data_IF_293771896413
#
_entry.id   IF_293771896413
#
_cell.length_a   1.000
_cell.length_b   1.000
_cell.length_c   1.000
_cell.angle_alpha   90.00
_cell.angle_beta   90.00
_cell.angle_gamma   90.00
#
_symmetry.space_group_name_H-M   'P 1'
#
loop_
_entity.id
_entity.type
_entity.pdbx_description
1 polymer ?
#
# COMPACT_ATOMS: atom_id res chain seq x y z
N UNK A 1 -11.90 25.59 33.64
CA UNK A 1 -11.09 24.10 33.55
C UNK A 1 -11.10 23.90 32.19
N UNK A 2 -9.94 24.30 31.59
CA UNK A 2 -9.49 24.42 30.11
C UNK A 2 -8.25 22.66 29.76
N UNK A 3 -8.91 21.82 29.03
CA UNK A 3 -8.58 20.58 29.06
C UNK A 3 -7.27 20.71 28.46
N UNK A 4 -6.19 20.49 28.42
CA UNK A 4 -4.76 20.87 27.87
C UNK A 4 -5.27 19.56 26.08
N UNK A 5 -5.69 20.33 25.07
CA UNK A 5 -5.58 19.34 24.08
C UNK A 5 -3.96 19.51 23.09
N UNK A 6 -3.07 18.91 22.90
CA UNK A 6 -2.02 18.52 22.27
C UNK A 6 -2.16 19.31 20.92
N UNK A 7 -1.04 19.75 20.78
CA UNK A 7 -0.82 20.49 19.91
C UNK A 7 -0.93 19.56 18.70
N UNK A 8 -1.62 19.67 17.31
CA UNK A 8 -1.63 17.75 16.29
C UNK A 8 0.21 18.29 15.86
N UNK A 9 0.62 19.53 15.60
CA UNK A 9 2.16 18.95 15.17
C UNK A 9 3.07 18.21 16.44
N UNK A 10 2.29 18.37 17.82
CA UNK A 10 3.54 17.57 18.63
C UNK A 10 3.05 16.22 18.48
N UNK A 11 1.96 15.89 18.15
CA UNK A 11 1.18 14.21 17.82
C UNK A 11 2.15 13.95 16.70
N UNK A 12 1.95 14.80 15.75
CA UNK A 12 2.51 13.87 14.38
C UNK A 12 3.80 13.54 14.71
N UNK A 13 5.12 14.63 15.32
CA UNK A 13 6.29 14.37 15.98
C UNK A 13 6.69 13.21 16.71
N UNK A 14 5.56 12.95 17.52
CA UNK A 14 5.23 12.33 18.49
C UNK A 14 5.64 10.50 17.22
N UNK A 15 4.76 10.44 16.36
CA UNK A 15 4.07 9.25 15.74
C UNK A 15 5.49 9.11 15.19
N UNK A 16 5.18 9.81 14.31
CA UNK A 16 6.66 9.93 13.05
C UNK A 16 7.80 9.26 14.17
N UNK A 17 7.90 9.83 15.08
CA UNK A 17 9.29 8.89 16.12
C UNK A 17 8.82 7.75 16.66
N UNK A 18 7.14 6.87 16.72
CA UNK A 18 6.66 6.02 16.97
C UNK A 18 7.32 4.74 15.59
N UNK A 19 6.72 5.62 14.29
CA UNK A 19 6.25 4.61 13.56
C UNK A 19 8.00 3.82 13.12
N UNK A 20 9.34 4.04 13.49
CA UNK A 20 10.28 3.66 13.88
C UNK A 20 10.69 2.11 14.71
N UNK A 21 10.07 1.57 14.69
CA UNK A 21 9.79 0.33 14.96
C UNK A 21 9.20 -0.69 14.52
N UNK A 22 10.39 -1.47 13.75
CA UNK A 22 10.40 -2.90 12.75
C UNK A 22 8.88 -3.11 11.98
N UNK A 23 8.67 -2.91 11.01
CA UNK A 23 8.35 -3.50 10.00
C UNK A 23 9.79 -3.83 8.53
N UNK A 24 10.93 -2.93 9.02
CA UNK A 24 11.63 -2.64 7.91
C UNK A 24 12.47 -4.21 7.74
N UNK A 25 12.82 -4.97 7.95
CA UNK A 25 14.01 -5.18 7.65
C UNK A 25 14.34 -6.22 6.44
N UNK A 26 12.98 -7.49 6.07
CA UNK A 26 12.81 -8.36 5.03
C UNK A 26 11.52 -7.95 4.65
N UNK A 27 11.64 -7.91 2.34
CA UNK A 27 10.86 -7.74 2.39
C UNK A 27 9.97 -8.80 2.20
N UNK A 28 8.61 -9.41 1.98
CA UNK A 28 8.35 -10.78 2.26
C UNK A 28 8.77 -11.37 0.64
N UNK A 29 9.79 -12.77 0.85
CA UNK A 29 9.70 -13.83 -0.10
C UNK A 29 8.86 -13.64 -0.87
N UNK A 30 9.03 -12.98 -2.07
CA UNK A 30 7.91 -12.75 -3.31
C UNK A 30 7.96 -13.91 -3.97
N UNK A 31 6.93 -15.22 -3.08
CA UNK A 31 6.34 -16.06 -3.96
C UNK A 31 5.86 -15.51 -5.54
N UNK A 32 6.66 -16.06 -6.01
CA UNK A 32 5.58 -15.19 -7.68
C UNK A 32 4.72 -16.55 -7.99
N UNK A 33 3.87 -16.07 -8.23
CA UNK A 33 2.35 -17.05 -8.87
C UNK A 33 2.75 -17.42 -10.25
N UNK A 34 2.06 -18.92 -10.24
CA UNK A 34 2.23 -19.16 -11.70
C UNK A 34 1.25 -18.44 -12.30
N UNK A 35 1.71 -17.60 -13.66
CA UNK A 35 1.29 -17.01 -14.49
C UNK A 35 0.22 -17.66 -15.91
N UNK A 36 -0.73 -16.88 -16.02
CA UNK A 36 -1.29 -17.56 -17.58
C UNK A 36 -0.15 -17.32 -18.54
N UNK A 37 -0.52 -18.23 -19.75
CA UNK A 37 0.96 -18.49 -20.68
C UNK A 37 1.25 -17.01 -21.48
N UNK A 38 -0.03 -16.20 -21.77
CA UNK A 38 0.50 -15.17 -22.24
C UNK A 38 1.19 -14.06 -21.48
N UNK A 39 1.35 -14.36 -20.11
CA UNK A 39 2.20 -13.22 -19.36
C UNK A 39 3.49 -13.96 -18.82
N UNK A 40 4.36 -12.94 -18.99
CA UNK A 40 5.45 -13.17 -18.32
C UNK A 40 6.12 -11.75 -16.85
N UNK A 41 6.92 -12.36 -16.28
CA UNK A 41 7.56 -11.66 -15.29
C UNK A 41 8.88 -10.99 -15.94
N UNK A 42 8.70 -9.78 -15.94
CA UNK A 42 10.31 -8.09 -15.96
C UNK A 42 10.63 -7.93 -14.90
N UNK A 43 11.51 -8.14 -14.17
CA UNK A 43 12.58 -7.18 -13.12
C UNK A 43 12.72 -5.74 -13.13
N UNK A 44 12.58 -4.67 -12.55
CA UNK A 44 12.73 -3.40 -12.60
C UNK A 44 14.03 -3.24 -11.84
N UNK A 45 14.75 -3.89 -10.84
CA UNK A 45 16.04 -3.96 -10.52
C UNK A 45 16.86 -5.28 -10.71
N UNK A 46 18.33 -5.66 -10.67
CA UNK A 46 18.94 -6.40 -11.17
C UNK A 46 19.31 -7.81 -9.87
N UNK A 47 18.59 -7.07 -8.50
CA UNK A 47 18.71 -8.64 -7.65
C UNK A 47 16.96 -9.07 -7.55
N UNK A 48 16.71 -8.87 -8.64
CA UNK A 48 15.27 -10.06 -9.13
C UNK A 48 14.12 -8.92 -7.63
N UNK A 49 14.24 -8.11 -7.46
CA UNK A 49 13.20 -7.34 -6.65
C UNK A 49 12.42 -6.54 -7.77
N UNK A 50 10.97 -6.19 -7.30
CA UNK A 50 10.09 -5.69 -7.70
C UNK A 50 9.13 -6.02 -8.78
N UNK A 51 9.14 -7.39 -9.48
CA UNK A 51 8.72 -8.17 -10.62
C UNK A 51 7.37 -7.24 -10.74
N UNK A 52 7.55 -7.07 -12.25
CA UNK A 52 6.37 -6.60 -13.02
C UNK A 52 5.78 -7.67 -13.71
N UNK A 53 4.35 -7.24 -14.37
CA UNK A 53 4.28 -8.66 -15.02
C UNK A 53 3.81 -8.22 -16.53
N UNK A 54 4.14 -8.22 -17.36
CA UNK A 54 4.14 -8.12 -18.87
C UNK A 54 3.40 -9.23 -19.82
N UNK A 55 2.88 -8.93 -21.36
CA UNK A 55 2.36 -9.76 -21.91
C UNK A 55 4.13 -10.01 -22.92
N UNK A 56 4.06 -11.50 -22.39
CA UNK A 56 5.07 -12.26 -23.33
C UNK A 56 5.55 -11.76 -24.46
N UNK A 57 4.11 -11.52 -25.57
CA UNK A 57 4.23 -11.28 -26.68
C UNK A 57 4.79 -9.84 -27.34
N UNK A 58 5.43 -9.58 -26.74
CA UNK A 58 6.08 -8.07 -26.97
C UNK A 58 7.51 -8.56 -27.79
N UNK A 59 7.48 -8.23 -28.70
CA UNK A 59 9.03 -7.88 -29.37
C UNK A 59 9.90 -7.42 -27.96
N UNK A 60 11.32 -7.95 -28.34
CA UNK A 60 12.42 -7.78 -27.26
C UNK A 60 12.69 -6.11 -27.13
N UNK A 61 12.66 -5.56 -28.45
CA UNK A 61 12.38 -3.68 -28.93
C UNK A 61 11.70 -3.20 -27.96
N UNK A 62 10.05 -3.86 -27.78
CA UNK A 62 9.47 -3.27 -27.18
C UNK A 62 9.47 -3.36 -26.01
N UNK A 63 9.91 -4.58 -25.56
CA UNK A 63 10.23 -4.58 -23.60
C UNK A 63 11.17 -3.93 -23.32
N UNK A 64 12.23 -3.71 -23.96
CA UNK A 64 13.56 -3.03 -23.21
C UNK A 64 12.85 -1.77 -23.52
N UNK A 65 11.76 -0.86 -24.50
CA UNK A 65 11.83 0.36 -24.29
C UNK A 65 10.87 0.62 -23.54
N UNK A 66 9.62 -0.15 -22.93
CA UNK A 66 9.11 -0.17 -21.54
C UNK A 66 9.33 0.03 -20.50
N UNK A 67 10.76 -1.14 -20.33
CA UNK A 67 11.31 -1.58 -19.09
C UNK A 67 12.32 -0.33 -18.56
N UNK A 68 12.51 0.43 -20.45
CA UNK A 68 13.71 1.66 -19.72
C UNK A 68 12.86 3.06 -18.99
N UNK A 69 11.34 2.77 -19.88
CA UNK A 69 9.96 4.12 -19.07
C UNK A 69 9.94 3.69 -17.56
N UNK A 70 9.67 2.36 -17.51
CA UNK A 70 9.16 2.21 -16.24
C UNK A 70 10.31 2.36 -15.24
N UNK A 71 11.72 1.61 -15.08
CA UNK A 71 12.99 2.18 -14.69
C UNK A 71 13.08 4.08 -13.95
N UNK A 72 12.74 4.61 -15.37
CA UNK A 72 12.61 6.13 -15.27
C UNK A 72 11.77 6.49 -14.04
N UNK A 73 10.26 6.26 -14.25
CA UNK A 73 9.59 6.33 -13.45
C UNK A 73 9.18 5.31 -12.15
N UNK A 74 9.65 4.92 -11.66
CA UNK A 74 10.07 3.51 -10.66
C UNK A 74 8.94 4.44 -9.41
N UNK A 75 9.20 5.44 -8.82
CA UNK A 75 9.16 6.06 -7.51
C UNK A 75 7.36 6.27 -7.99
N UNK A 76 7.12 6.68 -8.82
CA UNK A 76 5.65 6.40 -9.40
C UNK A 76 4.71 5.10 -9.14
N UNK A 77 5.67 4.13 -9.36
CA UNK A 77 4.89 3.01 -9.29
C UNK A 77 4.92 2.42 -8.21
N UNK A 78 6.10 1.93 -7.72
CA UNK A 78 6.95 1.41 -6.52
C UNK A 78 6.03 2.34 -5.30
N UNK A 79 4.70 2.36 -5.60
CA UNK A 79 4.08 2.92 -4.12
C UNK A 79 4.19 2.14 -2.90
N UNK A 80 5.38 2.11 -1.89
CA UNK A 80 4.97 1.59 -0.70
C UNK A 80 3.57 2.19 0.38
N UNK A 81 3.04 1.63 0.85
CA UNK A 81 2.46 1.29 1.73
C UNK A 81 2.33 2.96 2.61
N UNK A 82 3.93 3.16 2.88
CA UNK A 82 4.00 4.13 3.40
C UNK A 82 3.87 5.55 2.91
N UNK A 83 4.01 5.47 1.78
CA UNK A 83 3.54 6.55 0.62
C UNK A 83 2.58 6.95 0.89
N UNK A 84 1.51 6.23 0.84
CA UNK A 84 -0.45 6.54 1.13
C UNK A 84 -0.30 7.16 2.61
N UNK A 85 0.09 8.04 3.42
CA UNK A 85 0.25 8.46 4.24
C UNK A 85 -1.48 9.29 4.67
N UNK A 86 -1.75 8.91 3.78
CA UNK A 86 -3.43 9.42 4.33
C UNK A 86 -4.77 8.67 4.27
N UNK A 87 -3.87 7.09 4.62
CA UNK A 87 -4.83 5.87 4.83
C UNK A 87 -4.12 5.75 6.69
N UNK A 88 -4.49 6.72 7.24
CA UNK A 88 -4.49 6.31 8.79
C UNK A 88 -5.67 5.94 9.58
N UNK A 89 -5.62 4.87 9.38
CA UNK A 89 -6.80 4.00 10.24
C UNK A 89 -7.57 5.07 11.48
N UNK A 90 -7.02 6.21 11.94
CA UNK A 90 -8.20 7.03 13.23
C UNK A 90 -8.55 7.73 12.24
N UNK A 91 -7.93 8.77 11.12
CA UNK A 91 -8.57 9.39 10.01
C UNK A 91 -10.00 8.72 9.39
N UNK A 92 -9.92 7.37 8.87
CA UNK A 92 -10.88 6.42 8.20
C UNK A 92 -11.87 5.50 9.86
N UNK A 93 -11.38 6.30 11.02
CA UNK A 93 -12.58 5.84 12.20
C UNK A 93 -13.49 6.72 11.87
N UNK A 94 -14.97 6.60 11.15
CA UNK A 94 -16.09 7.22 11.49
C UNK A 94 -16.72 5.85 12.31
N UNK A 95 -16.56 6.36 13.57
CA UNK A 95 -17.02 5.91 14.88
C UNK A 95 -18.65 6.09 14.63
N UNK A 96 -18.77 4.95 14.20
CA UNK A 96 -20.45 5.36 14.73
C UNK A 96 -21.17 4.89 16.20
N UNK A 97 -20.76 6.33 16.98
CA UNK A 97 -21.34 5.83 18.56
C UNK A 97 -23.01 5.28 18.45
N UNK A 98 -22.87 4.09 19.05
CA UNK A 98 -24.10 3.07 19.61
C UNK A 98 -23.91 3.62 20.95
N UNK A 99 -25.14 3.94 21.57
CA UNK A 99 -26.15 4.11 22.94
C UNK A 99 -25.36 2.56 23.69
N UNK A 100 -25.32 3.03 24.93
CA UNK A 100 -24.64 1.40 25.58
C UNK A 100 -25.70 0.37 25.50
N UNK A 101 -26.99 0.74 25.41
CA UNK A 101 -28.31 -0.03 25.14
C UNK A 101 -28.70 -0.72 23.65
N UNK A 102 -27.74 0.41 22.71
CA UNK A 102 -28.18 -0.13 21.47
C UNK A 102 -28.07 -1.90 21.28
N UNK A 103 -29.33 -2.64 20.49
CA UNK A 103 -28.85 -3.78 19.97
C UNK A 103 -28.66 -3.67 18.52
N UNK A 104 -27.77 -4.54 17.52
CA UNK A 104 -27.27 -4.01 16.63
C UNK A 104 -28.48 -5.31 15.69
N UNK A 105 -29.55 -4.56 14.73
CA UNK A 105 -30.38 -5.51 13.81
C UNK A 105 -29.78 -5.49 12.92
N UNK A 106 -29.85 -6.34 12.03
CA UNK A 106 -29.65 -6.94 10.69
C UNK A 106 -30.77 -6.70 9.77
N UNK A 107 -30.74 -5.03 9.02
CA UNK A 107 -32.14 -5.09 7.92
C UNK A 107 -31.87 -6.12 6.75
N UNK A 108 -33.16 -7.48 6.34
CA UNK A 108 -33.37 -8.50 5.50
C UNK A 108 -32.98 -7.26 3.78
N UNK A 109 -31.92 -7.50 3.43
CA UNK A 109 -32.31 -6.93 2.18
C UNK A 109 -32.90 -6.87 1.17
N UNK A 110 -33.82 -6.33 0.56
CA UNK A 110 -34.79 -5.93 -0.17
C UNK A 110 -34.78 -6.47 -1.70
N UNK A 111 -35.08 -7.76 -2.10
CA UNK A 111 -34.70 -7.56 -3.93
C UNK A 111 -35.65 -6.56 -4.47
#
# INVERSE_FOLDING_TARGET
QEQNLPSFKEELKAYEAQTIKSSVDEPPEVELKNLPPHLEYAFLEDNNKLPIIIAKELGDEEKSALLKVLKSHKQAIAWKLSDIQCINPEFYKHKILMEEDYKPAVQHQRR
#
